data_IF_277124981681
#
_entry.id   IF_277124981681
#
_cell.length_a   1.000
_cell.length_b   1.000
_cell.length_c   1.000
_cell.angle_alpha   90.00
_cell.angle_beta   90.00
_cell.angle_gamma   90.00
#
_symmetry.space_group_name_H-M   'P 1'
#
loop_
_entity.id
_entity.type
_entity.pdbx_description
1 polymer ?
#
# COMPACT_ATOMS: atom_id res chain seq x y z
N UNK A 1 8.59 12.58 21.97
CA UNK A 1 9.32 12.70 20.72
C UNK A 1 8.25 13.75 20.53
N UNK A 2 8.44 14.72 19.87
CA UNK A 2 7.88 16.07 19.36
C UNK A 2 7.62 16.30 17.64
N UNK A 3 6.47 16.07 17.39
CA UNK A 3 5.81 15.96 15.81
C UNK A 3 5.27 17.10 15.16
N UNK A 4 4.95 17.78 14.71
CA UNK A 4 4.75 19.32 14.23
C UNK A 4 3.74 19.76 15.21
N UNK A 5 4.84 19.95 16.61
CA UNK A 5 4.45 20.67 18.29
C UNK A 5 3.43 20.06 18.81
N UNK A 6 2.99 18.92 18.43
CA UNK A 6 2.48 17.98 19.40
C UNK A 6 3.52 16.97 19.63
N UNK A 7 3.83 16.72 21.52
CA UNK A 7 3.95 15.26 21.73
C UNK A 7 3.34 14.42 21.78
N UNK A 8 3.99 13.47 21.21
CA UNK A 8 3.28 11.82 21.16
C UNK A 8 3.88 11.42 22.39
N UNK A 9 3.22 11.12 23.46
CA UNK A 9 4.04 11.05 24.76
C UNK A 9 3.25 9.17 25.08
N UNK A 10 3.87 7.69 24.45
CA UNK A 10 3.58 6.50 24.53
C UNK A 10 4.35 6.03 25.32
N UNK A 11 4.01 4.97 26.11
CA UNK A 11 4.93 4.10 27.14
C UNK A 11 4.84 2.76 26.98
N UNK A 12 5.63 2.22 26.12
CA UNK A 12 5.93 0.97 26.29
C UNK A 12 6.03 -0.12 27.08
N UNK A 13 6.42 0.42 28.20
CA UNK A 13 7.00 -0.22 29.72
C UNK A 13 7.63 -1.50 29.10
N UNK A 14 7.39 -2.91 29.51
CA UNK A 14 7.77 -4.01 29.19
C UNK A 14 8.47 -4.19 28.16
N UNK A 15 7.91 -3.30 27.08
CA UNK A 15 7.56 -3.84 25.50
C UNK A 15 8.66 -2.89 24.89
N UNK A 16 9.27 -2.15 25.75
CA UNK A 16 10.56 -1.46 25.11
C UNK A 16 11.78 -2.13 24.91
N UNK A 17 11.58 -3.73 25.10
CA UNK A 17 12.93 -4.79 24.86
C UNK A 17 12.32 -5.34 24.06
N UNK A 18 12.79 -5.31 22.68
CA UNK A 18 12.30 -6.73 21.90
C UNK A 18 12.59 -8.10 22.10
N UNK A 19 11.55 -9.14 22.46
CA UNK A 19 12.22 -10.22 23.29
C UNK A 19 11.53 -11.42 22.02
N UNK A 20 12.01 -12.66 21.69
CA UNK A 20 11.95 -13.37 21.16
C UNK A 20 10.30 -13.89 21.21
N UNK A 21 10.04 -13.50 22.34
CA UNK A 21 8.85 -13.71 22.31
C UNK A 21 7.68 -12.75 22.24
N UNK A 22 8.16 -11.26 22.38
CA UNK A 22 7.27 -10.11 21.74
C UNK A 22 7.51 -10.84 20.06
N UNK A 23 8.57 -10.88 19.40
CA UNK A 23 8.99 -11.09 18.04
C UNK A 23 8.03 -11.86 17.66
N UNK A 24 8.10 -12.92 18.18
CA UNK A 24 6.83 -13.97 17.49
C UNK A 24 5.43 -13.91 17.43
N UNK A 25 4.73 -12.82 18.89
CA UNK A 25 4.00 -12.69 18.84
C UNK A 25 3.71 -11.47 17.80
N UNK A 26 4.59 -10.36 17.16
CA UNK A 26 4.36 -9.40 16.18
C UNK A 26 4.51 -9.99 14.91
N UNK A 27 5.27 -11.32 14.96
CA UNK A 27 5.23 -11.89 13.58
C UNK A 27 3.75 -12.40 13.28
N UNK A 28 3.03 -12.94 14.34
CA UNK A 28 1.40 -13.38 13.92
C UNK A 28 0.29 -12.56 13.73
N UNK A 29 0.80 -10.83 14.20
CA UNK A 29 -0.22 -10.27 14.28
C UNK A 29 -0.56 -9.77 13.10
N UNK A 30 -1.77 -9.60 12.47
CA UNK A 30 -2.45 -8.86 11.73
C UNK A 30 -2.97 -7.17 11.99
N UNK A 31 -2.42 -5.98 11.04
CA UNK A 31 -2.95 -4.88 11.66
C UNK A 31 -4.42 -4.95 11.20
N UNK A 32 -5.12 -5.17 10.55
CA UNK A 32 -6.74 -5.30 10.49
C UNK A 32 -7.35 -5.93 12.26
N UNK A 33 -6.76 -6.75 13.10
CA UNK A 33 -6.86 -7.01 14.54
C UNK A 33 -6.32 -6.44 15.20
N UNK A 34 -7.37 -6.13 16.40
CA UNK A 34 -6.68 -5.40 17.63
C UNK A 34 -5.70 -5.43 18.29
N UNK A 35 -4.40 -4.18 18.59
CA UNK A 35 -3.23 -4.58 18.70
C UNK A 35 -2.91 -5.24 20.02
N UNK A 36 -2.12 -6.81 19.90
CA UNK A 36 -1.71 -7.13 21.02
C UNK A 36 -0.79 -6.54 21.94
N UNK A 37 -0.15 -5.76 21.53
CA UNK A 37 1.31 -5.26 22.83
C UNK A 37 1.18 -3.90 22.48
N UNK A 38 1.82 -3.04 23.25
CA UNK A 38 2.06 -1.92 23.00
C UNK A 38 2.89 -1.66 21.83
N UNK A 39 3.78 -2.31 21.53
CA UNK A 39 4.51 -1.72 19.86
C UNK A 39 3.54 -2.05 18.75
N UNK A 40 2.61 -2.79 18.62
CA UNK A 40 1.37 -3.22 17.47
C UNK A 40 0.62 -1.38 18.09
N UNK A 41 0.38 -1.25 19.39
CA UNK A 41 -0.45 0.17 19.05
C UNK A 41 0.23 1.06 18.96
N UNK A 42 1.37 1.31 19.44
CA UNK A 42 2.75 2.48 18.87
C UNK A 42 2.30 2.37 17.44
N UNK A 43 2.89 1.67 17.00
CA UNK A 43 2.94 1.31 15.52
C UNK A 43 1.64 1.88 14.50
N UNK A 44 0.26 1.74 15.25
CA UNK A 44 -1.03 1.80 14.71
C UNK A 44 -1.74 3.51 15.30
N UNK A 45 -0.71 3.51 15.77
CA UNK A 45 -0.84 4.99 16.48
C UNK A 45 -0.18 5.97 15.46
N UNK A 46 0.97 5.75 15.10
CA UNK A 46 2.01 5.67 14.20
C UNK A 46 1.65 6.40 12.79
N UNK A 47 1.27 5.23 12.17
CA UNK A 47 1.03 4.88 11.44
C UNK A 47 -0.32 5.45 10.68
N UNK A 48 -1.25 5.97 11.50
CA UNK A 48 -2.09 6.89 11.30
C UNK A 48 -2.10 8.00 11.23
N UNK A 49 -1.12 8.94 12.04
CA UNK A 49 -0.52 9.63 12.20
C UNK A 49 0.26 10.07 10.88
N UNK A 50 1.19 9.31 10.34
CA UNK A 50 1.72 9.18 9.83
C UNK A 50 1.27 9.29 7.52
N UNK A 51 -0.29 8.46 7.96
CA UNK A 51 -1.05 8.25 6.43
C UNK A 51 -1.58 9.57 5.51
N UNK A 52 -2.03 10.93 6.47
CA UNK A 52 -2.47 12.10 5.66
C UNK A 52 -1.10 13.07 5.51
N UNK A 53 0.23 12.29 5.86
CA UNK A 53 1.10 13.60 5.74
C UNK A 53 1.64 13.43 4.44
N UNK A 54 2.02 14.07 3.82
CA UNK A 54 3.13 14.22 2.17
C UNK A 54 4.35 13.50 2.24
N UNK A 55 4.76 12.80 1.28
CA UNK A 55 5.84 11.61 1.55
C UNK A 55 7.38 12.36 1.97
N UNK A 56 7.50 13.83 1.86
CA UNK A 56 8.44 14.56 1.77
C UNK A 56 8.38 14.67 3.75
N UNK A 57 7.25 14.85 4.33
CA UNK A 57 6.93 14.94 6.10
C UNK A 57 7.05 13.12 6.26
N UNK A 58 6.65 12.21 5.46
CA UNK A 58 6.68 11.00 6.03
C UNK A 58 8.21 10.45 6.24
N UNK A 59 9.50 11.17 5.21
CA UNK A 59 10.01 10.87 5.01
C UNK A 59 11.43 11.50 6.24
N UNK A 60 11.13 12.52 6.43
CA UNK A 60 11.51 13.19 7.24
C UNK A 60 11.64 12.80 8.77
N UNK A 61 10.08 12.61 9.01
CA UNK A 61 9.91 12.06 10.34
C UNK A 61 10.01 10.70 10.49
N UNK A 62 10.26 9.72 9.44
CA UNK A 62 11.05 8.61 9.20
C UNK A 62 12.53 8.30 9.72
N UNK A 63 13.28 8.74 9.03
CA UNK A 63 14.76 9.58 9.33
C UNK A 63 14.54 10.18 11.15
N UNK A 64 13.83 10.91 11.31
CA UNK A 64 14.11 11.14 13.00
C UNK A 64 13.52 9.95 13.89
N UNK A 65 12.57 9.04 13.85
CA UNK A 65 12.46 7.41 14.51
C UNK A 65 13.58 6.96 14.24
N UNK A 66 14.10 6.40 13.36
CA UNK A 66 15.44 6.25 13.14
C UNK A 66 16.57 6.42 14.00
N UNK A 67 16.50 7.82 13.80
CA UNK A 67 17.64 8.23 14.70
C UNK A 67 17.65 8.10 16.07
N UNK A 68 16.08 8.40 16.68
CA UNK A 68 15.85 8.41 17.96
C UNK A 68 15.62 7.12 18.68
N UNK A 69 15.78 5.55 17.21
CA UNK A 69 16.00 4.58 18.37
C UNK A 69 17.05 3.44 17.83
N UNK A 70 18.24 4.26 17.39
CA UNK A 70 19.26 3.80 17.03
C UNK A 70 19.40 2.92 15.74
N UNK A 71 18.25 2.96 15.30
CA UNK A 71 18.22 2.20 13.74
C UNK A 71 18.60 2.52 12.66
N UNK A 72 19.65 2.11 11.99
CA UNK A 72 20.60 2.53 10.61
C UNK A 72 19.92 2.69 9.28
N UNK A 73 19.86 3.54 8.62
CA UNK A 73 19.61 3.96 7.27
C UNK A 73 19.53 3.31 6.00
N UNK A 74 19.14 2.03 6.32
CA UNK A 74 20.14 0.79 5.45
C UNK A 74 18.36 0.18 5.15
N UNK A 75 17.83 0.13 4.03
CA UNK A 75 16.96 -1.37 3.87
C UNK A 75 17.30 -2.22 4.22
N UNK A 76 16.21 -3.09 4.67
CA UNK A 76 16.54 -4.45 4.61
C UNK A 76 16.52 -5.30 3.47
N UNK A 77 17.87 -6.07 3.64
CA UNK A 77 17.57 -7.29 1.70
C UNK A 77 16.24 -8.13 1.81
N UNK A 78 15.66 -8.10 2.75
CA UNK A 78 14.53 -9.01 2.01
C UNK A 78 13.51 -8.17 1.77
N UNK A 79 13.46 -6.81 2.18
CA UNK A 79 12.47 -5.98 1.83
C UNK A 79 13.24 -5.12 1.05
N UNK A 80 13.99 -5.46 -0.40
CA UNK A 80 14.28 -4.51 -1.40
C UNK A 80 13.17 -4.62 -2.43
N UNK A 81 13.13 -3.39 -2.84
CA UNK A 81 11.69 -3.30 -4.33
C UNK A 81 12.25 -3.67 -5.14
N UNK A 82 11.79 -4.07 -6.41
CA UNK A 82 12.47 -4.39 -7.76
C UNK A 82 13.16 -2.95 -8.29
N UNK A 83 14.45 -3.50 -9.06
CA UNK A 83 15.29 -2.50 -9.39
C UNK A 83 14.74 -2.18 -11.06
N UNK A 84 15.26 -1.24 -11.03
CA UNK A 84 15.10 -0.88 -12.87
C UNK A 84 15.01 -1.76 -13.69
N UNK A 85 16.51 -2.18 -13.71
CA UNK A 85 16.35 -3.75 -14.85
C UNK A 85 15.74 -4.96 -14.66
N UNK A 86 15.01 -5.46 -13.41
CA UNK A 86 14.19 -6.06 -13.17
C UNK A 86 12.56 -5.50 -14.08
N UNK A 87 12.58 -4.58 -13.10
CA UNK A 87 11.32 -3.96 -14.25
C UNK A 87 11.35 -3.71 -15.71
N UNK A 88 11.94 -3.21 -16.02
CA UNK A 88 12.95 -3.63 -17.81
C UNK A 88 12.46 -5.10 -18.10
N UNK A 89 12.82 -6.06 -17.39
CA UNK A 89 13.26 -7.44 -18.08
C UNK A 89 11.80 -7.70 -17.94
N UNK A 90 11.02 -7.93 -16.84
CA UNK A 90 9.60 -7.75 -16.66
C UNK A 90 8.37 -7.13 -17.82
N UNK A 91 8.82 -6.04 -18.10
CA UNK A 91 8.20 -5.26 -19.23
C UNK A 91 8.50 -5.60 -20.38
N UNK A 92 9.24 -6.60 -20.79
CA UNK A 92 9.63 -7.06 -22.14
C UNK A 92 8.84 -8.53 -22.11
N UNK A 93 8.53 -9.21 -20.93
CA UNK A 93 7.42 -10.56 -21.04
C UNK A 93 6.02 -10.28 -21.77
N UNK A 94 5.76 -10.88 -22.29
CA UNK A 94 4.37 -10.75 -23.12
C UNK A 94 3.35 -11.62 -21.46
N UNK A 95 4.19 -12.05 -20.43
CA UNK A 95 3.47 -12.79 -19.73
C UNK A 95 2.89 -11.70 -18.40
N UNK A 96 3.79 -10.64 -18.50
CA UNK A 96 3.30 -9.22 -17.28
C UNK A 96 2.69 -8.05 -18.12
N UNK A 97 1.95 -7.69 -17.03
CA UNK A 97 1.65 -6.36 -17.71
C UNK A 97 2.14 -5.25 -16.21
N UNK A 98 2.26 -4.42 -16.60
CA UNK A 98 2.62 -3.13 -15.40
C UNK A 98 1.41 -2.05 -15.62
N UNK A 99 0.56 -1.67 -14.31
CA UNK A 99 0.24 -0.43 -14.20
C UNK A 99 0.69 0.47 -13.03
N UNK A 100 -0.05 1.34 -13.27
CA UNK A 100 0.00 2.53 -12.33
C UNK A 100 -0.06 2.07 -11.02
N UNK A 101 0.45 2.64 -9.64
CA UNK A 101 0.26 3.06 -8.38
C UNK A 101 1.20 4.32 -7.61
N UNK A 102 0.97 5.01 -8.27
CA UNK A 102 1.53 6.53 -7.88
C UNK A 102 2.66 6.88 -7.94
N UNK A 103 3.79 8.23 -7.46
CA UNK A 103 4.77 7.51 -7.66
C UNK A 103 5.21 8.02 -6.03
N UNK A 104 4.50 8.25 -5.14
CA UNK A 104 5.29 8.14 -3.65
C UNK A 104 4.09 7.01 -2.84
N UNK A 105 3.25 6.68 -3.13
CA UNK A 105 2.57 5.76 -2.57
C UNK A 105 1.35 6.72 -1.31
N UNK A 106 0.93 7.87 -1.53
CA UNK A 106 0.00 8.65 -0.96
C UNK A 106 -1.14 8.15 -0.61
N UNK A 107 -1.74 8.14 0.58
CA UNK A 107 -2.97 7.89 0.70
C UNK A 107 -3.89 8.77 -0.11
N UNK A 108 -4.09 8.94 -1.38
CA UNK A 108 -4.59 9.46 -2.38
C UNK A 108 -6.17 10.17 -2.02
N UNK A 109 -6.84 10.08 -1.64
CA UNK A 109 -8.10 10.63 -0.72
C UNK A 109 -8.07 11.85 0.06
N UNK A 110 -7.08 11.56 0.94
CA UNK A 110 -6.59 12.83 1.95
C UNK A 110 -5.52 13.54 1.63
N UNK A 111 -5.28 13.68 0.10
CA UNK A 111 -4.47 15.06 0.23
C UNK A 111 -5.49 16.04 -1.35
N UNK A 112 -5.29 17.01 -1.45
CA UNK A 112 -5.52 18.15 -2.03
C UNK A 112 -5.94 17.39 -3.97
N UNK A 113 -6.93 18.09 -4.47
CA UNK A 113 -6.58 17.18 -5.61
C UNK A 113 -5.60 17.20 -6.88
N UNK A 114 -4.69 18.55 -6.76
CA UNK A 114 -3.93 18.66 -7.37
C UNK A 114 -2.83 17.78 -6.92
N UNK A 115 -2.46 17.44 -5.96
CA UNK A 115 -1.44 16.46 -5.41
C UNK A 115 -2.27 15.04 -5.85
N UNK A 116 -2.89 14.86 -5.86
CA UNK A 116 -3.53 13.76 -6.60
C UNK A 116 -3.18 13.11 -7.90
N UNK A 117 -3.46 14.25 -8.37
CA UNK A 117 -3.08 14.59 -10.16
C UNK A 117 -1.43 14.66 -10.77
N UNK A 118 -0.95 15.22 -9.63
CA UNK A 118 0.59 14.20 -9.62
C UNK A 118 1.31 13.29 -9.61
N UNK A 119 0.88 12.88 -8.56
CA UNK A 119 0.86 11.57 -8.32
C UNK A 119 0.84 10.76 -9.10
N UNK A 120 -0.45 10.65 -9.68
CA UNK A 120 -1.22 9.26 -10.93
C UNK A 120 0.36 9.83 -12.63
N UNK A 121 -0.12 11.24 -12.44
CA UNK A 121 0.77 11.79 -13.78
C UNK A 121 2.18 11.03 -13.96
N UNK A 122 2.86 11.91 -12.69
CA UNK A 122 4.46 11.47 -12.54
C UNK A 122 4.62 9.73 -12.28
N UNK A 123 4.07 9.14 -11.73
CA UNK A 123 4.43 8.09 -11.58
C UNK A 123 3.90 6.89 -13.24
N UNK A 124 2.99 7.72 -13.78
CA UNK A 124 2.62 6.98 -14.75
C UNK A 124 4.21 7.32 -15.60
N UNK A 125 4.17 8.78 -16.01
CA UNK A 125 5.40 9.08 -16.93
C UNK A 125 7.01 8.31 -16.50
N UNK A 126 7.05 8.27 -15.00
CA UNK A 126 8.28 7.78 -14.98
C UNK A 126 8.27 6.20 -15.34
N UNK A 127 7.00 5.06 -14.99
CA UNK A 127 6.76 4.03 -15.64
C UNK A 127 6.90 4.19 -16.97
N UNK A 128 6.53 4.52 -17.73
CA UNK A 128 6.25 4.32 -19.21
C UNK A 128 8.04 4.97 -19.88
N UNK A 129 8.48 5.57 -19.61
CA UNK A 129 9.73 6.42 -19.84
C UNK A 129 10.70 4.96 -19.63
N UNK A 130 10.57 4.49 -18.48
CA UNK A 130 11.43 3.36 -18.24
C UNK A 130 10.70 2.24 -18.50
N UNK A 131 10.17 1.65 -19.12
CA UNK A 131 9.69 0.64 -19.86
C UNK A 131 9.02 0.13 -21.16
N UNK A 132 9.24 1.61 -21.66
CA UNK A 132 8.64 1.77 -23.04
C UNK A 132 7.12 1.73 -23.27
N UNK A 133 6.45 1.35 -22.80
CA UNK A 133 5.33 0.59 -22.61
C UNK A 133 3.88 1.43 -22.22
N UNK A 134 2.90 1.80 -22.84
CA UNK A 134 1.95 2.69 -22.04
C UNK A 134 0.92 1.94 -20.73
N UNK A 135 0.75 2.92 -20.06
CA UNK A 135 0.08 2.04 -18.46
C UNK A 135 -1.60 2.08 -18.53
N UNK A 136 -1.97 1.40 -18.74
CA UNK A 136 -3.64 1.49 -18.71
C UNK A 136 -4.34 1.33 -17.64
N UNK A 137 -3.58 0.28 -16.55
CA UNK A 137 -4.48 -0.21 -15.11
C UNK A 137 -3.90 0.64 -13.96
N UNK A 138 -4.56 0.93 -12.99
CA UNK A 138 -4.27 1.72 -11.99
C UNK A 138 -4.74 0.78 -10.58
N UNK A 139 -3.97 0.89 -9.74
CA UNK A 139 -4.09 0.39 -8.33
C UNK A 139 -4.01 1.92 -7.18
N UNK A 140 -5.48 1.71 -6.49
CA UNK A 140 -5.36 3.08 -5.29
C UNK A 140 -4.41 2.70 -4.20
N UNK A 141 -3.52 3.34 -3.82
CA UNK A 141 -2.80 3.07 -2.82
C UNK A 141 -3.78 2.81 -1.80
N UNK A 142 -3.06 1.69 -0.62
CA UNK A 142 -4.39 1.82 0.51
C UNK A 142 -5.61 1.74 0.04
N UNK A 143 -6.04 1.24 -0.93
CA UNK A 143 -7.31 1.65 -1.27
C UNK A 143 -8.27 2.77 -0.80
N UNK A 144 -7.16 4.16 -0.81
CA UNK A 144 -7.76 5.28 -0.67
C UNK A 144 -8.49 6.09 -1.96
N UNK A 145 -9.21 6.01 -2.15
CA UNK A 145 -9.89 6.67 -3.35
C UNK A 145 -11.09 8.14 -2.54
N UNK A 146 -11.54 8.48 -3.87
CA UNK A 146 -12.49 9.50 -4.14
C UNK A 146 -13.09 10.05 -5.32
N UNK A 147 -14.11 10.69 -5.88
CA UNK A 147 -14.14 10.88 -7.20
C UNK A 147 -13.26 11.60 -7.38
N UNK A 148 -12.94 12.97 -6.71
CA UNK A 148 -11.29 13.63 -7.02
C UNK A 148 -10.20 12.96 -7.65
N UNK A 149 -9.94 11.43 -7.04
CA UNK A 149 -9.27 10.82 -7.15
C UNK A 149 -9.48 9.81 -8.47
N UNK A 150 -10.15 9.51 -8.49
CA UNK A 150 -11.52 8.51 -10.39
C UNK A 150 -10.79 9.91 -11.36
N UNK A 151 -10.99 11.03 -11.01
CA UNK A 151 -10.71 11.60 -12.19
C UNK A 151 -9.53 11.65 -12.24
N UNK A 152 -8.64 11.99 -11.85
CA UNK A 152 -7.58 12.14 -12.13
C UNK A 152 -6.57 10.57 -12.53
N UNK A 153 -6.74 9.74 -12.00
CA UNK A 153 -6.72 8.38 -12.69
C UNK A 153 -7.05 8.44 -13.99
N UNK A 154 -8.44 9.16 -14.56
CA UNK A 154 -9.48 9.19 -15.75
C UNK A 154 -8.40 10.51 -16.57
N UNK A 155 -8.34 11.37 -15.86
CA UNK A 155 -7.27 12.41 -16.93
C UNK A 155 -5.85 12.21 -17.17
N UNK A 156 -5.31 11.18 -16.31
CA UNK A 156 -3.77 10.57 -16.63
C UNK A 156 -4.19 9.28 -17.70
N UNK A 157 -4.94 9.43 -18.25
CA UNK A 157 -5.30 8.40 -19.78
C UNK A 157 -5.38 6.57 -18.80
N UNK A 158 -5.77 6.43 -17.95
CA UNK A 158 -6.25 4.86 -17.51
C UNK A 158 -6.98 4.61 -17.82
N UNK A 159 -7.64 3.79 -17.96
CA UNK A 159 -9.03 2.99 -18.59
C UNK A 159 -9.63 1.71 -17.59
N UNK A 160 -8.72 1.49 -16.18
CA UNK A 160 -9.10 0.69 -15.15
C UNK A 160 -8.36 1.17 -13.90
N UNK A 161 -8.85 1.21 -13.20
CA UNK A 161 -8.41 1.13 -11.69
C UNK A 161 -9.30 0.08 -10.62
N UNK A 162 -8.10 -0.46 -9.93
CA UNK A 162 -8.43 -1.48 -8.65
C UNK A 162 -8.26 -1.27 -7.47
N UNK A 163 -9.48 -1.30 -6.20
CA UNK A 163 -9.36 -0.61 -4.95
C UNK A 163 -9.04 -1.89 -4.11
N UNK A 164 -9.05 -1.56 -2.81
CA UNK A 164 -8.95 -3.00 -2.22
C UNK A 164 -10.56 -3.87 -1.40
N UNK A 165 -11.68 -3.64 -1.64
CA UNK A 165 -12.84 -3.36 -1.86
C UNK A 165 -12.23 -5.19 -1.66
N UNK A 166 -13.17 -6.03 -1.51
CA UNK A 166 -12.85 -7.57 -1.64
C UNK A 166 -14.10 -8.11 -1.82
N UNK A 167 -14.74 -7.87 -3.29
CA UNK A 167 -15.82 -8.66 -4.12
C UNK A 167 -15.24 -8.85 -5.66
N UNK A 168 -15.86 -9.53 -5.98
CA UNK A 168 -15.75 -9.92 -7.78
C UNK A 168 -16.11 -8.75 -8.71
N UNK A 169 -15.15 -8.81 -9.80
CA UNK A 169 -15.52 -8.22 -10.92
C UNK A 169 -16.87 -8.68 -11.98
N UNK A 170 -17.47 -7.13 -11.94
CA UNK A 170 -18.71 -8.23 -12.94
C UNK A 170 -18.76 -7.17 -14.17
N UNK A 171 -19.31 -7.54 -15.01
CA UNK A 171 -19.97 -6.85 -16.29
C UNK A 171 -19.93 -5.72 -15.84
N UNK A 172 -20.80 -5.60 -15.46
CA UNK A 172 -21.57 -3.62 -14.96
C UNK A 172 -20.71 -3.18 -14.14
N UNK A 173 -19.41 -3.62 -13.58
CA UNK A 173 -18.82 -2.84 -12.84
C UNK A 173 -18.74 -1.21 -13.55
N UNK A 174 -18.15 -0.28 -12.66
CA UNK A 174 -17.16 0.75 -13.02
C UNK A 174 -16.08 0.55 -13.12
N UNK A 175 -15.21 0.82 -14.12
CA UNK A 175 -14.35 0.21 -14.85
C UNK A 175 -12.92 0.83 -13.53
N UNK A 176 -13.24 1.69 -12.71
CA UNK A 176 -12.29 2.85 -11.82
C UNK A 176 -12.99 2.26 -10.38
N UNK A 177 -13.69 0.99 -10.22
CA UNK A 177 -13.77 0.86 -9.08
C UNK A 177 -13.60 -0.94 -9.09
N UNK A 178 -13.00 -1.38 -9.33
CA UNK A 178 -12.82 -2.71 -9.32
C UNK A 178 -11.88 -3.24 -8.58
N UNK A 179 -13.07 -4.32 -7.73
CA UNK A 179 -12.74 -5.08 -6.45
C UNK A 179 -11.44 -5.98 -6.76
N UNK A 180 -10.80 -6.12 -5.64
CA UNK A 180 -9.53 -7.92 -5.39
C UNK A 180 -9.64 -7.92 -3.68
N UNK A 181 -9.58 -9.40 -4.27
CA UNK A 181 -9.31 -9.77 -2.89
C UNK A 181 -7.69 -9.90 -2.60
N UNK A 182 -7.31 -9.95 -1.28
CA UNK A 182 -6.22 -9.73 -0.69
C UNK A 182 -5.77 -11.27 -0.41
N UNK A 183 -4.76 -11.60 -0.72
CA UNK A 183 -4.01 -13.37 -0.71
C UNK A 183 -3.48 -13.11 0.54
N UNK A 184 -4.03 -13.79 2.08
CA UNK A 184 -3.16 -13.84 3.36
C UNK A 184 -2.08 -14.80 2.73
N UNK A 185 -1.37 -14.94 3.93
CA UNK A 185 0.28 -15.66 3.95
C UNK A 185 -0.59 -17.28 4.79
N UNK A 186 -0.85 -17.65 4.01
CA UNK A 186 -1.92 -19.05 4.41
C UNK A 186 -1.14 -20.50 2.94
N UNK A 187 -1.63 -21.07 3.98
CA UNK A 187 -1.07 -23.06 3.30
C UNK A 187 -1.99 -23.26 1.74
N UNK A 188 -1.68 -23.67 0.90
CA UNK A 188 -2.05 -23.93 -0.21
C UNK A 188 -3.55 -24.61 -0.09
N UNK A 189 -4.10 -25.40 0.99
CA UNK A 189 -5.52 -26.20 0.62
C UNK A 189 -5.93 -24.85 1.65
N UNK A 190 -5.90 -23.90 2.39
CA UNK A 190 -6.49 -22.68 2.67
C UNK A 190 -6.70 -22.10 1.67
N UNK A 191 -5.94 -22.07 0.93
CA UNK A 191 -6.07 -21.10 -0.66
C UNK A 191 -6.94 -21.16 -1.18
N UNK A 192 -6.83 -22.51 -1.82
CA UNK A 192 -7.83 -23.31 -2.51
C UNK A 192 -9.17 -23.26 -2.16
N UNK A 193 -9.59 -23.11 -0.87
CA UNK A 193 -10.85 -23.00 -0.41
C UNK A 193 -11.26 -21.39 -0.30
N UNK A 194 -10.57 -20.46 -0.26
CA UNK A 194 -10.80 -19.24 -0.34
C UNK A 194 -11.09 -18.87 -2.25
N UNK A 195 -10.28 -19.34 -3.21
CA UNK A 195 -10.19 -19.72 -4.33
C UNK A 195 -11.59 -19.97 -4.32
N UNK A 196 -11.73 -21.22 -4.12
CA UNK A 196 -13.12 -21.29 -4.19
C UNK A 196 -14.34 -20.73 -3.69
N UNK A 197 -14.67 -20.26 -2.92
CA UNK A 197 -15.47 -19.51 -2.28
C UNK A 197 -15.39 -18.36 -3.20
N UNK A 198 -14.69 -17.66 -3.61
CA UNK A 198 -14.36 -16.15 -4.43
C UNK A 198 -15.16 -16.45 -5.50
N UNK A 199 -14.72 -17.54 -6.52
CA UNK A 199 -15.11 -17.91 -7.74
C UNK A 199 -16.75 -17.96 -7.16
N UNK A 200 -17.62 -18.53 -6.21
CA UNK A 200 -19.00 -19.30 -6.40
C UNK A 200 -19.72 -17.59 -5.93
N UNK A 201 -18.99 -17.07 -4.89
CA UNK A 201 -19.24 -15.54 -5.13
C UNK A 201 -19.56 -14.92 -6.23
N UNK A 202 -19.07 -14.56 -7.13
CA UNK A 202 -19.09 -14.23 -8.31
C UNK A 202 -19.64 -14.80 -9.22
N UNK A 203 -20.33 -16.14 -9.34
CA UNK A 203 -21.39 -16.65 -9.95
C UNK A 203 -22.62 -16.56 -9.58
N UNK A 204 -23.11 -16.18 -8.13
CA UNK A 204 -23.93 -15.39 -7.51
C UNK A 204 -24.44 -13.93 -8.02
N UNK A 205 -23.67 -13.52 -8.29
CA UNK A 205 -23.48 -11.94 -8.79
C UNK A 205 -23.64 -11.74 -10.05
N UNK A 206 -23.36 -12.77 -10.96
CA UNK A 206 -23.51 -12.57 -12.54
C UNK A 206 -24.65 -12.81 -13.34
#
# INVERSE_FOLDING_TARGET
>A
MTFKGEFLLFDLQQDRQLSVSLQRHHAQWQADSPPQTRRAALYLKLWKFMTPLTDAYQQALLKELRAWVGSPDEARPEYCCMSEAELQAMARSPLFSIGGHTMTHPALALHPQELQLLEVQQGKEALEALTGKPLSLFAYPSGSFSDATIKAVQQAGYTAAFTTDARPVLQQDQPYRLGRFQVKDVDGKTFERQLNQWFKAKASQS
#
